data_IF_967295910686
#
_entry.id   IF_967295910686
#
_cell.length_a   1.000
_cell.length_b   1.000
_cell.length_c   1.000
_cell.angle_alpha   90.00
_cell.angle_beta   90.00
_cell.angle_gamma   90.00
#
_symmetry.space_group_name_H-M   'P 1'
#
loop_
_entity.id
_entity.type
_entity.pdbx_description
1 polymer ?
#
# COMPACT_ATOMS: atom_id res chain seq x y z
N UNK A 1 -12.23 15.61 -6.08
CA UNK A 1 -12.00 14.12 -6.58
C UNK A 1 -11.81 13.35 -5.61
N UNK A 2 -12.04 12.08 -6.64
CA UNK A 2 -12.07 10.59 -5.55
C UNK A 2 -11.12 9.90 -4.83
N UNK A 3 -11.05 10.09 -3.65
CA UNK A 3 -9.70 9.85 -2.97
C UNK A 3 -9.56 8.15 -3.35
N UNK A 4 -8.11 7.58 -3.45
CA UNK A 4 -7.67 6.10 -3.90
C UNK A 4 -8.21 5.58 -3.00
N UNK A 5 -9.67 4.40 -2.62
CA UNK A 5 -9.41 3.32 -1.81
C UNK A 5 -8.62 2.34 -1.80
N UNK A 6 -7.48 1.35 -0.59
CA UNK A 6 -7.15 1.22 -0.37
C UNK A 6 -7.57 -0.12 0.52
N UNK A 7 -7.22 -1.58 -0.07
CA UNK A 7 -8.09 -2.76 0.67
C UNK A 7 -6.84 -3.67 0.44
N UNK A 8 -6.16 -4.25 2.27
CA UNK A 8 -5.81 -5.42 2.08
C UNK A 8 -5.96 -6.79 1.17
N UNK A 9 -5.39 -7.44 0.81
CA UNK A 9 -5.89 -8.26 -0.07
C UNK A 9 -5.38 -9.66 0.61
N UNK A 10 -4.19 -9.78 1.13
CA UNK A 10 -3.23 -10.92 1.43
C UNK A 10 -2.19 -10.32 2.07
N UNK A 11 -2.11 -11.15 2.93
CA UNK A 11 -0.55 -11.26 4.11
C UNK A 11 0.42 -12.47 3.94
N UNK A 12 1.24 -12.56 3.40
CA UNK A 12 2.33 -13.23 3.80
C UNK A 12 2.58 -14.50 4.53
N UNK A 13 2.54 -15.15 4.62
CA UNK A 13 2.88 -16.29 5.83
C UNK A 13 3.83 -16.13 6.59
N UNK A 14 4.79 -15.18 6.32
CA UNK A 14 6.43 -14.65 7.37
C UNK A 14 5.56 -13.72 7.75
N UNK A 15 4.84 -12.87 7.22
CA UNK A 15 4.08 -11.32 7.89
C UNK A 15 5.16 -10.49 7.55
N UNK A 16 5.71 -10.44 6.24
CA UNK A 16 6.63 -9.67 6.13
C UNK A 16 6.67 -8.75 4.56
N UNK A 17 5.15 -9.38 3.84
CA UNK A 17 4.66 -8.85 3.04
C UNK A 17 3.38 -8.31 2.77
N UNK A 18 2.74 -7.41 2.31
CA UNK A 18 1.16 -7.50 2.00
C UNK A 18 1.03 -6.82 0.68
N UNK A 19 -0.05 -7.43 0.13
CA UNK A 19 -0.64 -7.29 -0.70
C UNK A 19 -2.04 -6.37 -1.01
N UNK A 20 -1.83 -5.08 -1.41
CA UNK A 20 -2.90 -3.92 -1.49
C UNK A 20 -3.35 -3.71 -2.97
N UNK A 21 -4.49 -4.25 -3.03
CA UNK A 21 -5.83 -3.35 -3.92
C UNK A 21 -5.73 -1.97 -3.81
N UNK A 22 -5.59 -1.18 -4.62
CA UNK A 22 -5.49 -0.26 -4.84
C UNK A 22 -6.56 0.72 -5.80
N UNK A 23 -7.75 1.25 -5.61
CA UNK A 23 -8.21 1.87 -6.77
C UNK A 23 -8.25 3.08 -7.27
N UNK A 24 -8.47 3.33 -8.54
CA UNK A 24 -7.99 4.83 -9.04
C UNK A 24 -6.80 5.11 -8.79
N UNK A 25 -5.65 4.65 -8.99
CA UNK A 25 -4.55 4.40 -9.60
C UNK A 25 -4.13 5.44 -11.16
N UNK A 26 -3.43 6.39 -11.52
CA UNK A 26 -3.19 7.37 -12.25
C UNK A 26 -1.54 7.24 -12.72
N UNK A 27 -1.20 6.84 -14.18
CA UNK A 27 0.14 7.05 -14.68
C UNK A 27 0.56 8.26 -14.37
N UNK A 28 1.95 8.91 -14.44
CA UNK A 28 2.51 10.09 -14.91
C UNK A 28 2.37 10.44 -13.03
N UNK A 29 1.58 10.40 -12.07
CA UNK A 29 1.68 10.95 -11.20
C UNK A 29 2.03 9.83 -9.90
N UNK A 30 3.12 10.48 -8.87
CA UNK A 30 3.31 9.88 -7.65
C UNK A 30 2.50 9.60 -6.53
N UNK A 31 2.32 8.50 -6.15
CA UNK A 31 1.40 8.26 -5.18
C UNK A 31 2.37 7.94 -3.86
N UNK A 32 1.40 8.21 -2.61
CA UNK A 32 2.50 8.03 -1.48
C UNK A 32 1.23 7.65 -0.48
N UNK A 33 1.98 6.36 0.16
CA UNK A 33 1.47 5.19 1.31
C UNK A 33 1.95 5.83 2.07
N UNK A 34 0.88 5.95 3.16
CA UNK A 34 1.09 6.11 4.73
C UNK A 34 0.53 5.16 5.24
N UNK A 35 1.19 4.25 6.18
CA UNK A 35 0.45 3.40 7.15
C UNK A 35 0.41 4.03 8.40
N UNK A 36 -0.71 4.09 9.10
CA UNK A 36 -1.35 4.76 10.31
C UNK A 36 -1.06 3.25 11.81
N UNK A 37 -1.53 2.35 11.33
CA UNK A 37 -2.28 1.20 11.71
C UNK A 37 -1.52 0.04 11.97
N UNK A 38 -0.17 0.09 11.40
CA UNK A 38 0.19 -1.11 11.19
C UNK A 38 0.98 -1.40 12.89
N UNK A 39 1.22 -2.86 13.11
CA UNK A 39 1.63 -3.28 14.51
C UNK A 39 2.46 -4.78 14.27
N UNK A 40 3.18 -4.91 15.06
CA UNK A 40 4.17 -6.04 15.25
C UNK A 40 3.17 -7.48 15.21
N UNK A 41 3.91 -8.80 15.36
CA UNK A 41 3.44 -9.61 16.67
C UNK A 41 3.58 -9.53 18.15
N UNK A 42 4.25 -8.63 18.28
CA UNK A 42 4.34 -7.92 19.91
C UNK A 42 3.43 -7.08 20.45
N UNK A 43 2.50 -6.53 19.52
CA UNK A 43 1.85 -5.58 19.27
C UNK A 43 2.21 -4.02 19.41
N UNK A 44 3.93 -4.04 19.16
CA UNK A 44 4.61 -2.26 18.94
C UNK A 44 3.80 -1.98 18.08
N UNK A 45 4.31 -0.47 17.92
CA UNK A 45 4.08 0.04 16.72
C UNK A 45 5.28 0.15 15.91
N UNK A 46 5.40 -0.15 14.77
CA UNK A 46 6.23 0.56 14.17
C UNK A 46 6.58 2.07 13.92
N UNK A 47 7.42 2.57 13.96
CA UNK A 47 7.53 3.93 13.89
C UNK A 47 6.94 4.43 12.12
N UNK A 48 6.45 5.76 12.25
CA UNK A 48 5.71 6.36 10.64
C UNK A 48 6.54 5.79 9.66
N UNK A 49 6.03 5.20 8.94
CA UNK A 49 7.02 5.19 7.58
C UNK A 49 6.57 6.00 6.35
N UNK A 50 6.82 7.03 5.92
CA UNK A 50 6.03 7.56 4.61
C UNK A 50 6.99 6.58 3.54
N UNK A 51 6.20 6.07 3.17
CA UNK A 51 6.98 5.24 1.67
C UNK A 51 6.13 5.68 0.34
N UNK A 52 7.33 6.16 -0.24
CA UNK A 52 6.99 6.73 -1.73
C UNK A 52 7.13 5.31 -2.73
N UNK A 53 6.11 5.70 -3.53
CA UNK A 53 6.13 4.56 -4.79
C UNK A 53 5.59 5.52 -6.09
N UNK A 54 6.53 5.37 -7.39
CA UNK A 54 5.91 5.74 -8.49
C UNK A 54 5.25 4.83 -9.39
N UNK A 55 4.29 4.68 -9.69
CA UNK A 55 3.68 3.73 -11.15
C UNK A 55 4.47 4.08 -11.91
N UNK A 56 5.27 3.77 -12.76
CA UNK A 56 5.28 3.47 -14.36
C UNK A 56 4.91 3.22 -15.34
N UNK A 57 3.60 2.31 -15.34
CA UNK A 57 2.44 1.83 -15.67
C UNK A 57 1.78 1.33 -15.15
N UNK A 58 0.53 1.04 -15.16
CA UNK A 58 -0.68 0.38 -14.76
C UNK A 58 -0.92 -0.92 -15.24
N UNK A 59 -0.89 -1.63 -14.91
CA UNK A 59 -0.38 -3.37 -15.26
C UNK A 59 -2.13 -3.55 -16.02
N UNK A 60 -2.22 -3.63 -17.35
CA UNK A 60 -3.35 -4.35 -17.34
C UNK A 60 -3.04 -5.66 -17.34
N UNK A 61 -4.03 -6.04 -16.46
CA UNK A 61 -4.32 -8.01 -16.46
C UNK A 61 -4.74 -7.88 -17.79
N UNK A 62 -4.32 -9.11 -17.84
CA UNK A 62 -4.28 -10.00 -19.16
C UNK A 62 -5.92 -10.59 -19.41
#
# INVERSE_FOLDING_TARGET
MKEPAVRIVDLSADGLAEELEVDVLREGFVHELTVTCARSTENERPAPQAVHFTLNKIPTRP
#
